data_IF_430392869489
#
_entry.id   IF_430392869489
#
_cell.length_a   1.000
_cell.length_b   1.000
_cell.length_c   1.000
_cell.angle_alpha   90.00
_cell.angle_beta   90.00
_cell.angle_gamma   90.00
#
_symmetry.space_group_name_H-M   'P 1'
#
loop_
_entity.id
_entity.type
_entity.pdbx_description
1 polymer ?
#
# COMPACT_ATOMS: atom_id res chain seq x y z
N UNK A 1 5.82 11.58 -38.55
CA UNK A 1 6.13 12.29 -37.27
C UNK A 1 4.76 12.94 -36.91
N UNK A 2 3.74 13.10 -37.33
CA UNK A 2 2.75 13.33 -36.70
C UNK A 2 1.88 13.00 -35.27
N UNK A 3 2.05 11.23 -35.56
CA UNK A 3 1.46 10.05 -34.81
C UNK A 3 2.41 10.33 -33.47
N UNK A 4 3.78 10.66 -33.81
CA UNK A 4 5.03 10.13 -32.86
C UNK A 4 4.65 11.84 -31.86
N UNK A 5 4.36 12.72 -32.31
CA UNK A 5 3.80 13.76 -31.43
C UNK A 5 2.29 13.81 -30.86
N UNK A 6 1.61 12.88 -31.70
CA UNK A 6 0.45 12.40 -30.86
C UNK A 6 0.13 12.05 -30.06
N UNK A 7 0.95 10.12 -29.70
CA UNK A 7 1.52 9.61 -28.66
C UNK A 7 2.13 10.14 -27.74
N UNK A 8 3.15 11.16 -27.50
CA UNK A 8 3.95 12.16 -27.20
C UNK A 8 2.76 13.00 -26.18
N UNK A 9 2.42 14.02 -26.88
CA UNK A 9 0.98 14.98 -26.25
C UNK A 9 0.22 14.50 -25.50
N UNK A 10 -0.77 13.12 -25.88
CA UNK A 10 -1.29 12.70 -25.47
C UNK A 10 -0.59 11.97 -23.62
N UNK A 11 0.82 11.32 -23.90
CA UNK A 11 1.26 10.58 -22.54
C UNK A 11 1.35 12.31 -22.00
N UNK A 12 2.11 13.36 -22.42
CA UNK A 12 2.60 14.45 -21.40
C UNK A 12 1.14 14.87 -21.02
N UNK A 13 -0.19 14.99 -21.66
CA UNK A 13 -1.19 15.91 -21.47
C UNK A 13 -2.54 14.82 -20.41
N UNK A 14 -1.61 13.88 -19.92
CA UNK A 14 -2.34 12.96 -18.83
C UNK A 14 -2.15 13.45 -17.27
N UNK A 15 -2.98 13.80 -16.92
CA UNK A 15 -2.69 13.76 -15.42
C UNK A 15 -2.79 12.23 -14.92
N UNK A 16 -1.53 11.85 -14.26
CA UNK A 16 -0.62 11.23 -13.89
C UNK A 16 -2.06 10.50 -12.22
N UNK A 17 -2.27 9.35 -12.38
CA UNK A 17 -3.02 8.83 -11.31
C UNK A 17 -2.30 7.15 -10.71
N UNK A 18 -1.53 7.35 -9.36
CA UNK A 18 -1.33 6.41 -8.51
C UNK A 18 -2.17 6.01 -8.13
N UNK A 19 -1.83 4.32 -8.25
CA UNK A 19 -2.97 3.00 -7.83
C UNK A 19 -1.79 2.35 -6.67
N UNK A 20 -2.54 2.49 -5.49
CA UNK A 20 -1.84 1.18 -4.11
C UNK A 20 -2.65 0.59 -4.43
N UNK A 21 -1.35 -1.11 -4.24
CA UNK A 21 -1.98 -2.12 -4.38
C UNK A 21 -2.09 -2.65 -2.89
N UNK A 22 -2.68 -3.71 -2.60
CA UNK A 22 -2.46 -4.79 -1.42
C UNK A 22 -3.40 -6.22 -2.08
N UNK A 23 -3.19 -7.02 -1.31
CA UNK A 23 -3.89 -8.23 -1.14
C UNK A 23 -3.72 -8.90 0.14
N UNK A 24 -4.98 -9.24 1.01
CA UNK A 24 -4.85 -9.47 1.91
C UNK A 24 -6.10 -11.00 2.01
N UNK A 25 -5.50 -12.20 2.39
CA UNK A 25 -5.72 -13.11 2.42
C UNK A 25 -5.53 -13.78 4.38
N UNK A 26 -6.84 -15.18 4.36
CA UNK A 26 -7.04 -15.59 5.51
C UNK A 26 -7.82 -16.42 5.24
N UNK A 27 -7.80 -18.03 5.97
CA UNK A 27 -8.24 -18.98 5.97
C UNK A 27 -9.64 -19.43 5.54
N UNK A 28 -10.65 -18.14 5.62
CA UNK A 28 -11.49 -17.90 4.93
C UNK A 28 -11.77 -16.90 4.04
N UNK A 29 -11.33 -15.97 3.78
CA UNK A 29 -11.26 -14.55 3.15
C UNK A 29 -10.06 -14.53 2.32
N UNK A 30 -10.43 -14.11 1.09
CA UNK A 30 -9.69 -13.05 0.18
C UNK A 30 -9.69 -12.12 -0.22
N UNK A 31 -9.05 -11.12 -0.57
CA UNK A 31 -9.51 -9.79 -0.77
C UNK A 31 -8.03 -8.71 -1.61
N UNK A 32 -8.68 -8.20 -2.68
CA UNK A 32 -7.53 -7.01 -3.80
C UNK A 32 -8.29 -6.04 -3.30
N UNK A 33 -7.27 -5.29 -3.26
CA UNK A 33 -7.59 -3.75 -3.40
C UNK A 33 -6.56 -3.17 -4.19
N UNK A 34 -7.30 -2.00 -4.97
CA UNK A 34 -6.63 -1.14 -5.93
C UNK A 34 -7.31 0.39 -5.33
N UNK A 35 -6.53 1.12 -4.63
CA UNK A 35 -6.61 2.32 -4.45
C UNK A 35 -6.34 3.47 -4.75
N UNK A 36 -7.31 4.12 -6.24
CA UNK A 36 -6.84 5.36 -6.60
C UNK A 36 -6.48 6.09 -5.57
N UNK A 37 -5.32 6.76 -5.88
CA UNK A 37 -5.40 8.23 -5.67
C UNK A 37 -4.50 9.38 -6.92
N UNK A 38 -4.99 10.95 -6.64
CA UNK A 38 -4.30 11.83 -7.31
C UNK A 38 -3.13 12.28 -6.46
N UNK A 39 -2.45 12.07 -5.31
CA UNK A 39 -1.67 11.96 -4.45
C UNK A 39 -0.47 11.25 -5.51
N UNK A 40 0.68 11.66 -5.70
CA UNK A 40 1.88 10.71 -6.34
C UNK A 40 3.26 10.79 -5.82
N UNK A 41 2.93 11.79 -3.94
CA UNK A 41 4.26 11.78 -3.35
C UNK A 41 4.89 10.01 -3.59
N UNK A 42 3.70 9.05 -3.61
CA UNK A 42 4.48 7.96 -2.64
C UNK A 42 5.09 7.47 -2.12
N UNK A 43 4.45 8.41 -0.77
CA UNK A 43 5.03 8.30 0.87
C UNK A 43 4.40 7.79 1.59
N UNK A 44 5.30 7.63 2.82
CA UNK A 44 4.47 7.80 4.36
C UNK A 44 2.96 7.31 4.58
N UNK A 45 2.72 9.00 4.03
CA UNK A 45 1.22 9.15 3.99
C UNK A 45 0.45 8.44 3.39
N UNK A 46 0.67 8.17 2.42
CA UNK A 46 -0.36 7.24 1.20
C UNK A 46 -0.49 6.31 2.17
N UNK A 47 0.75 5.42 2.38
CA UNK A 47 0.71 4.06 2.61
C UNK A 47 -0.36 3.75 4.57
N UNK A 48 -0.16 4.75 5.14
CA UNK A 48 -0.95 5.34 6.17
C UNK A 48 -2.55 4.87 6.08
N UNK A 49 -2.71 5.91 4.88
CA UNK A 49 -4.13 6.34 4.38
C UNK A 49 -4.76 4.71 3.64
N UNK A 50 -3.92 4.40 3.01
CA UNK A 50 -4.16 3.33 2.53
C UNK A 50 -4.53 1.95 3.61
N UNK A 51 -3.26 2.11 4.37
CA UNK A 51 -3.54 0.95 5.23
C UNK A 51 -4.92 1.17 6.30
N UNK A 52 -5.21 2.27 6.65
CA UNK A 52 -6.51 2.51 7.21
C UNK A 52 -7.59 2.49 6.56
N UNK A 53 -7.93 2.51 5.97
CA UNK A 53 -8.85 1.34 4.44
C UNK A 53 -9.40 0.03 4.21
N UNK A 54 -7.63 -0.04 4.42
CA UNK A 54 -7.93 -1.69 4.59
C UNK A 54 -7.81 -2.65 5.61
N UNK A 55 -7.57 -1.76 7.03
CA UNK A 55 -8.11 -2.42 8.40
C UNK A 55 -9.41 -2.19 8.73
N UNK A 56 -9.98 -1.44 8.50
CA UNK A 56 -11.73 -1.02 7.87
C UNK A 56 -12.24 -2.08 7.50
N UNK A 57 -11.73 -2.50 6.62
CA UNK A 57 -12.51 -3.52 5.56
C UNK A 57 -12.34 -4.81 6.10
N UNK A 58 -10.89 -5.13 6.98
CA UNK A 58 -10.81 -5.97 7.24
C UNK A 58 -11.58 -6.31 8.49
N UNK A 59 -12.04 -5.32 9.13
CA UNK A 59 -12.67 -5.23 10.69
C UNK A 59 -13.96 -5.66 10.48
N UNK A 60 -14.17 -5.20 9.71
CA UNK A 60 -15.87 -4.81 8.84
C UNK A 60 -16.12 -7.16 8.51
N UNK A 61 -15.72 -7.46 7.84
CA UNK A 61 -15.42 -8.76 7.11
C UNK A 61 -14.58 -9.84 8.23
N UNK A 62 -14.04 -9.84 9.06
CA UNK A 62 -13.55 -10.61 10.12
C UNK A 62 -13.52 -9.98 11.40
N UNK A 63 -14.74 -10.14 11.79
CA UNK A 63 -14.32 -9.06 12.87
C UNK A 63 -13.75 -9.55 14.32
N UNK A 64 -13.53 -10.69 14.16
CA UNK A 64 -12.71 -11.39 14.99
C UNK A 64 -11.23 -11.42 15.06
N UNK A 65 -10.53 -10.86 13.68
CA UNK A 65 -8.99 -10.44 13.64
C UNK A 65 -8.83 -10.11 15.13
N UNK A 66 -6.77 -10.51 15.26
CA UNK A 66 -6.62 -9.91 16.10
C UNK A 66 -4.87 -10.13 15.75
N UNK A 67 -4.64 -10.60 14.78
CA UNK A 67 -3.73 -10.31 14.12
C UNK A 67 -3.01 -10.07 12.67
N UNK A 68 -2.48 -8.92 12.17
CA UNK A 68 -2.72 -8.47 10.93
C UNK A 68 -0.99 -8.72 10.59
N UNK A 69 -0.43 -9.71 9.70
CA UNK A 69 0.67 -9.74 9.28
C UNK A 69 1.16 -8.67 7.90
N UNK A 70 1.75 -7.77 7.75
CA UNK A 70 2.54 -7.30 6.47
C UNK A 70 3.31 -7.48 6.37
N UNK A 71 3.28 -7.47 4.51
CA UNK A 71 4.40 -7.86 3.73
C UNK A 71 4.76 -6.76 2.56
N UNK A 72 5.77 -5.96 2.44
CA UNK A 72 6.07 -5.55 1.63
C UNK A 72 7.63 -5.10 0.93
N UNK A 73 7.94 -5.08 -0.25
CA UNK A 73 9.45 -4.41 -0.21
C UNK A 73 9.75 -3.57 0.20
N UNK A 74 10.95 -3.18 0.20
CA UNK A 74 12.01 -2.01 0.83
C UNK A 74 11.99 -0.86 0.59
N UNK A 75 11.10 -0.32 0.23
CA UNK A 75 10.91 0.92 -0.70
C UNK A 75 10.94 2.27 0.79
N UNK A 76 12.27 2.73 0.49
CA UNK A 76 12.51 3.45 1.96
C UNK A 76 11.33 4.89 1.58
N UNK A 77 10.86 5.64 0.98
CA UNK A 77 9.60 6.42 1.02
C UNK A 77 8.92 6.21 1.50
N UNK A 78 8.56 4.49 1.40
CA UNK A 78 6.87 4.34 1.41
C UNK A 78 7.19 3.11 3.30
N UNK A 79 7.58 2.22 2.66
CA UNK A 79 7.09 0.95 3.67
C UNK A 79 8.72 0.92 4.51
N UNK A 80 10.05 0.75 4.23
CA UNK A 80 10.88 0.89 5.48
C UNK A 80 11.46 2.05 5.61
N UNK A 81 11.15 2.62 6.60
CA UNK A 81 10.93 3.94 6.85
C UNK A 81 11.46 4.25 8.27
N UNK A 82 11.42 4.98 9.07
CA UNK A 82 11.72 5.34 11.07
C UNK A 82 10.09 5.25 11.46
N UNK A 83 9.10 6.04 10.60
CA UNK A 83 7.73 6.66 10.70
C UNK A 83 7.08 5.68 10.85
N UNK A 84 7.34 4.09 9.97
CA UNK A 84 6.24 3.55 9.99
C UNK A 84 6.09 2.97 11.35
N UNK A 85 6.95 2.26 12.39
CA UNK A 85 7.36 2.45 13.06
C UNK A 85 6.29 2.67 14.82
N UNK A 86 5.96 4.20 14.07
CA UNK A 86 5.05 5.26 14.59
C UNK A 86 3.60 5.01 14.24
N UNK A 87 3.89 4.31 12.81
CA UNK A 87 2.43 3.60 12.54
C UNK A 87 1.61 2.73 13.19
N UNK A 88 2.83 1.64 13.52
CA UNK A 88 2.20 0.22 13.69
C UNK A 88 1.61 0.52 15.13
N UNK A 89 2.22 1.61 16.48
CA UNK A 89 1.85 1.89 17.67
C UNK A 89 0.97 2.18 17.50
N UNK A 90 0.53 3.39 16.62
CA UNK A 90 -0.34 4.54 16.69
C UNK A 90 -1.96 3.27 15.91
N UNK A 91 -1.83 2.73 15.76
CA UNK A 91 -2.83 1.44 14.67
C UNK A 91 -3.15 -0.05 15.76
N UNK A 92 -2.21 0.05 16.43
CA UNK A 92 -2.02 -1.00 17.65
C UNK A 92 -2.26 -0.29 18.73
N UNK A 93 -2.53 1.13 18.73
CA UNK A 93 -3.43 1.41 20.20
C UNK A 93 -5.11 1.92 19.73
N UNK A 94 -4.95 2.51 18.59
CA UNK A 94 -6.08 2.52 18.36
C UNK A 94 -7.41 1.48 17.66
N UNK A 95 -6.79 0.28 18.19
CA UNK A 95 -7.47 -0.70 17.32
C UNK A 95 -7.01 -1.74 18.64
N UNK A 96 -7.83 -3.14 18.63
CA UNK A 96 -7.49 -4.05 19.33
C UNK A 96 -7.01 -5.30 18.63
N UNK A 97 -5.79 -4.59 17.63
CA UNK A 97 -5.36 -5.62 16.06
C UNK A 97 -3.62 -5.60 16.54
N UNK A 98 -3.05 -6.63 16.69
CA UNK A 98 -1.38 -6.41 16.69
C UNK A 98 -0.82 -7.08 15.26
N UNK A 99 -0.44 -5.69 14.83
CA UNK A 99 0.40 -5.39 13.43
C UNK A 99 1.76 -5.72 13.62
N UNK A 100 1.76 -6.62 12.46
CA UNK A 100 3.35 -6.78 12.49
C UNK A 100 3.73 -6.41 10.68
N UNK A 101 5.08 -5.78 10.38
CA UNK A 101 5.79 -5.87 9.23
C UNK A 101 6.69 -6.33 9.12
N UNK A 102 6.60 -7.09 7.97
CA UNK A 102 7.44 -7.99 7.56
C UNK A 102 8.28 -6.80 6.23
N UNK A 103 9.52 -7.48 5.86
CA UNK A 103 9.77 -6.91 4.40
C UNK A 103 10.91 -8.15 3.27
N UNK A 104 10.22 -7.89 2.26
CA UNK A 104 10.56 -8.88 1.41
C UNK A 104 12.51 -9.07 1.41
N UNK A 105 13.07 -9.74 0.94
CA UNK A 105 14.45 -9.37 0.57
C UNK A 105 14.76 -8.76 -0.81
N UNK A 106 15.89 -7.43 -0.68
CA UNK A 106 16.01 -6.41 -1.48
C UNK A 106 16.86 -7.46 -2.38
N UNK A 107 16.33 -7.12 -3.96
CA UNK A 107 16.59 -7.83 -5.29
C UNK A 107 15.62 -9.15 -5.49
N UNK A 108 15.01 -9.71 -4.84
CA UNK A 108 13.63 -10.23 -5.47
C UNK A 108 12.53 -9.71 -5.36
N UNK A 109 12.73 -9.64 -7.59
CA UNK A 109 11.12 -9.48 -7.78
C UNK A 109 11.44 -8.70 -9.12
N UNK A 110 13.09 -8.03 -9.31
CA UNK A 110 13.81 -7.41 -11.17
C UNK A 110 14.47 -7.58 -10.35
N UNK A 111 15.42 -8.10 -11.50
CA UNK A 111 16.79 -8.43 -10.83
C UNK A 111 17.40 -6.86 -11.19
N UNK A 112 18.52 -6.30 -10.47
CA UNK A 112 19.35 -5.30 -10.51
C UNK A 112 19.75 -4.86 -12.40
#
# INVERSE_FOLDING_TARGET
MKEQDEIQSAHWNTKPLSIFTAFVWSKSENFSFALPSLDLTHDKFVVNAALKIILNHIETVLPNVVEVNCFSDGAASQFKQRFLFRNLIQINNERNIKLSWNFFATSHGKGV
#
